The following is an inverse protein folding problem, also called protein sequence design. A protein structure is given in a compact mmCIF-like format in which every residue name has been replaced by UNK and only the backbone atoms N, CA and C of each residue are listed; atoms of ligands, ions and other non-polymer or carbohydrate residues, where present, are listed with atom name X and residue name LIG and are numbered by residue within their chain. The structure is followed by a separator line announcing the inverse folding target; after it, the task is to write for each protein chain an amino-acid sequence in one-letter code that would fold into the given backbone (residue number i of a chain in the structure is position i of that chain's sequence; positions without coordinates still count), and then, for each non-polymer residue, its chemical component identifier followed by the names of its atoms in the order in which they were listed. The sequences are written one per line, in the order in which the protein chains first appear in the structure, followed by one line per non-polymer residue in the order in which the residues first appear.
data_IF_573967276119
#
_entry.id   IF_573967276119
#
_cell.length_a   1.000
_cell.length_b   1.000
_cell.length_c   1.000
_cell.angle_alpha   90.00
_cell.angle_beta   90.00
_cell.angle_gamma   90.00
#
_symmetry.space_group_name_H-M   'P 1'
#
loop_
_entity.id
_entity.type
_entity.pdbx_description
1 polymer ?
#
# COMPACT_ATOMS: atom_id res chain seq x y z
N UNK A 1 11.45 -4.95 -15.99
CA UNK A 1 10.72 -4.97 -14.79
C UNK A 1 11.43 -3.70 -14.02
N UNK A 2 11.17 -2.31 -14.08
CA UNK A 2 11.68 -1.19 -13.50
C UNK A 2 11.91 -1.07 -11.86
N UNK A 3 13.04 -1.34 -11.45
CA UNK A 3 13.34 -1.38 -10.12
C UNK A 3 13.07 -0.41 -9.45
N UNK A 4 13.06 0.78 -9.89
CA UNK A 4 12.51 1.93 -9.26
C UNK A 4 10.97 1.58 -9.00
N UNK A 5 10.11 1.36 -10.02
CA UNK A 5 8.99 1.27 -9.70
C UNK A 5 8.38 0.28 -8.37
N UNK A 6 8.86 -0.84 -8.03
CA UNK A 6 8.62 -1.88 -7.38
C UNK A 6 9.64 -1.53 -5.55
N UNK A 7 10.53 -0.17 -5.82
CA UNK A 7 11.19 0.13 -4.76
C UNK A 7 9.59 1.14 -4.09
N UNK A 8 9.23 1.88 -5.06
CA UNK A 8 8.31 2.90 -4.74
C UNK A 8 7.32 2.29 -4.35
N UNK A 9 6.56 1.02 -4.84
CA UNK A 9 5.46 0.49 -4.32
C UNK A 9 6.14 -0.23 -2.73
N UNK A 10 7.21 -0.63 -2.53
CA UNK A 10 8.24 -1.24 -1.12
C UNK A 10 7.80 0.14 -0.01
N UNK A 11 7.71 1.26 -0.60
CA UNK A 11 8.20 2.23 0.60
C UNK A 11 6.80 2.93 1.00
N UNK A 12 5.63 2.96 -0.20
CA UNK A 12 4.69 3.23 0.15
C UNK A 12 4.10 2.30 0.79
N UNK A 13 4.16 0.73 1.08
CA UNK A 13 3.81 0.23 2.03
C UNK A 13 4.17 0.32 3.58
N UNK A 14 5.45 0.34 3.28
CA UNK A 14 6.39 0.60 4.48
C UNK A 14 5.56 1.39 5.37
N UNK A 15 5.42 2.72 4.69
CA UNK A 15 4.84 4.09 4.96
C UNK A 15 2.96 3.91 5.85
N UNK A 16 2.40 2.68 5.09
CA UNK A 16 1.31 2.40 5.62
C UNK A 16 1.43 1.98 6.67
N UNK A 17 2.00 0.62 6.59
CA UNK A 17 2.09 -0.29 7.69
C UNK A 17 2.48 0.46 8.80
N UNK A 18 3.79 1.40 8.65
CA UNK A 18 3.65 1.84 9.77
C UNK A 18 2.81 2.86 10.59
N UNK A 19 1.80 3.83 10.12
CA UNK A 19 0.90 4.02 10.49
C UNK A 19 0.06 2.94 11.21
N UNK A 20 -0.29 2.02 10.67
CA UNK A 20 -0.86 1.02 11.23
C UNK A 20 -0.59 0.26 12.53
N UNK A 21 1.06 0.10 12.86
CA UNK A 21 1.55 -0.87 13.92
C UNK A 21 0.96 0.26 15.47
N UNK A 22 0.65 -0.85 15.99
CA UNK A 22 0.57 -0.73 17.54
C UNK A 22 1.27 -1.50 18.20
N UNK A 23 1.32 -1.45 19.44
CA UNK A 23 1.43 -2.74 20.34
C UNK A 23 0.54 -3.40 20.72
N UNK A 24 1.27 -4.82 20.41
CA UNK A 24 0.55 -5.63 20.91
C UNK A 24 -0.58 -6.30 19.63
N UNK A 25 -0.57 -5.74 18.86
CA UNK A 25 -1.90 -5.64 17.64
C UNK A 25 -1.62 -5.82 16.13
N UNK A 26 -1.58 -7.19 16.12
CA UNK A 26 -1.01 -7.41 14.39
C UNK A 26 -1.94 -7.02 13.59
N UNK A 27 -1.38 -6.17 12.51
CA UNK A 27 -1.65 -5.78 11.07
C UNK A 27 -2.13 -7.07 10.22
N UNK A 28 -3.32 -6.44 9.96
CA UNK A 28 -4.15 -7.48 9.19
C UNK A 28 -3.95 -7.17 7.73
N UNK A 29 -4.13 -7.46 6.88
CA UNK A 29 -3.86 -7.68 5.16
C UNK A 29 -4.58 -6.54 4.72
N UNK A 30 -5.89 -6.79 5.51
CA UNK A 30 -6.90 -6.10 4.46
C UNK A 30 -7.07 -4.83 5.66
N UNK A 31 -6.51 -4.16 6.28
CA UNK A 31 -6.32 -2.80 6.90
C UNK A 31 -5.46 -2.14 6.17
N UNK A 32 -4.32 -3.20 5.67
CA UNK A 32 -3.34 -2.20 4.13
C UNK A 32 -3.62 -1.83 3.49
N UNK A 33 -4.25 -3.19 2.49
CA UNK A 33 -5.42 -2.40 1.42
C UNK A 33 -6.33 -1.34 1.42
N UNK A 34 -7.36 -0.89 2.80
CA UNK A 34 -8.12 -0.47 2.77
C UNK A 34 -7.50 0.86 2.86
N UNK A 35 -6.53 0.91 3.87
CA UNK A 35 -5.64 2.03 4.15
C UNK A 35 -4.69 3.04 2.49
N UNK A 36 -4.35 1.63 1.82
CA UNK A 36 -4.22 2.12 0.78
C UNK A 36 -5.27 2.83 -0.48
N UNK A 37 -6.27 1.68 -0.32
CA UNK A 37 -7.78 2.68 -1.42
C UNK A 37 -8.12 4.06 -0.85
N UNK A 38 -8.51 4.46 0.57
CA UNK A 38 -8.06 5.32 1.54
C UNK A 38 -7.40 6.37 0.84
N UNK A 39 -6.33 6.45 0.65
CA UNK A 39 -5.40 7.08 0.26
C UNK A 39 -5.35 7.79 -1.13
N UNK A 40 -5.62 6.46 -1.97
CA UNK A 40 -6.16 6.36 -3.47
C UNK A 40 -7.11 7.28 -4.04
N UNK A 41 -8.61 7.38 -2.61
CA UNK A 41 -9.61 8.12 -3.26
C UNK A 41 -9.75 9.40 -2.70
N UNK A 42 -8.42 9.98 -1.88
CA UNK A 42 -8.30 11.55 -1.13
C UNK A 42 -7.61 12.22 -2.18
N UNK A 43 -6.35 10.88 -2.84
CA UNK A 43 -5.80 12.39 -3.71
C UNK A 43 -5.89 12.36 -4.44
N UNK A 44 -5.85 14.05 -5.56
CA UNK A 44 -5.89 14.26 -6.63
C UNK A 44 -4.55 13.87 -7.71
N UNK A 45 -3.86 13.47 -7.25
CA UNK A 45 -2.30 12.87 -7.84
C UNK A 45 -2.83 11.77 -9.05
N UNK A 46 -3.20 11.67 -10.21
CA UNK A 46 -3.81 10.04 -10.60
C UNK A 46 -2.04 9.42 -10.38
N UNK A 47 -0.95 10.00 -10.72
CA UNK A 47 0.33 8.65 -10.27
C UNK A 47 0.39 8.45 -8.92
N UNK A 48 -0.39 9.17 -7.84
CA UNK A 48 -0.20 8.25 -6.66
C UNK A 48 -1.32 7.15 -6.80
N UNK A 49 -2.29 7.55 -7.43
CA UNK A 49 -3.48 6.81 -7.22
C UNK A 49 -3.27 5.40 -8.00
N UNK A 50 -2.71 5.76 -8.94
CA UNK A 50 -2.17 4.30 -9.85
C UNK A 50 -1.26 3.26 -9.02
N UNK A 51 0.36 4.26 -8.17
CA UNK A 51 0.93 3.65 -7.23
C UNK A 51 -0.45 3.14 -5.75
N UNK A 52 -1.09 3.61 -5.63
CA UNK A 52 -1.60 2.65 -4.52
C UNK A 52 -2.24 1.72 -4.75
N UNK A 53 -3.07 1.74 -6.20
CA UNK A 53 -3.80 0.60 -6.80
C UNK A 53 -2.62 -0.41 -7.06
N UNK A 54 -1.19 -0.14 -7.47
CA UNK A 54 -0.05 -1.38 -7.77
C UNK A 54 -0.10 -1.76 -6.41
N UNK A 55 0.38 -1.08 -5.42
CA UNK A 55 0.56 -1.60 -3.66
C UNK A 55 -0.51 -2.45 -3.85
N UNK A 56 -1.54 -2.13 -3.74
CA UNK A 56 -3.34 -3.11 -3.62
C UNK A 56 -2.80 -4.60 -4.23
N UNK A 57 -2.82 -4.61 -5.33
CA UNK A 57 -2.29 -5.63 -6.52
C UNK A 57 -1.02 -6.47 -5.99
N UNK A 58 -0.01 -5.21 -5.52
CA UNK A 58 1.29 -6.73 -5.01
C UNK A 58 0.59 -7.25 -3.90
N UNK A 59 0.15 -6.65 -2.94
CA UNK A 59 -0.44 -7.38 -1.72
C UNK A 59 -1.51 -8.95 -2.14
N UNK A 60 -2.23 -8.52 -3.01
CA UNK A 60 -3.17 -9.80 -3.77
C UNK A 60 -2.60 -10.62 -3.84
N UNK A 61 -1.64 -10.66 -4.86
CA UNK A 61 -0.56 -11.80 -5.36
C UNK A 61 0.35 -12.46 -4.63
N UNK A 62 0.08 -11.92 -3.05
CA UNK A 62 1.06 -12.78 -2.04
C UNK A 62 0.11 -13.13 -1.33
N UNK A 63 -1.35 -13.07 -1.19
CA UNK A 63 -1.96 -14.03 -0.68
C UNK A 63 -2.92 -15.24 -1.22
N UNK A 64 -2.20 -15.09 -2.67
CA UNK A 64 -2.47 -16.77 -3.44
C UNK A 64 -1.50 -17.82 -3.56
#
# INVERSE_FOLDING_TARGET
MNNHEDNDIRALIGAVVSELLKVGEPVQFHQITDALFRLSQDSRDKRFKVLCQRAIHFFSRKMH
#
